data_IF_919483163933
#
_entry.id   IF_919483163933
#
_cell.length_a   1.000
_cell.length_b   1.000
_cell.length_c   1.000
_cell.angle_alpha   90.00
_cell.angle_beta   90.00
_cell.angle_gamma   90.00
#
_symmetry.space_group_name_H-M   'P 1'
#
loop_
_entity.id
_entity.type
_entity.pdbx_description
1 polymer ?
#
# COMPACT_ATOMS: atom_id res chain seq x y z
N UNK A 1 -30.12 44.96 -37.83
CA UNK A 1 -31.34 45.08 -37.21
C UNK A 1 -31.44 44.19 -36.09
N UNK A 2 -31.44 44.60 -34.72
CA UNK A 2 -31.62 44.65 -33.68
C UNK A 2 -33.39 43.42 -33.24
N UNK A 3 -32.96 42.54 -32.58
CA UNK A 3 -34.40 42.31 -31.87
C UNK A 3 -33.74 42.02 -30.10
N UNK A 4 -34.06 42.82 -29.49
CA UNK A 4 -34.56 42.38 -28.08
C UNK A 4 -35.79 42.03 -27.28
N UNK A 5 -35.35 40.65 -26.72
CA UNK A 5 -36.42 40.39 -25.97
C UNK A 5 -35.89 39.48 -24.51
N UNK A 6 -36.32 41.03 -23.27
CA UNK A 6 -36.33 40.52 -21.51
C UNK A 6 -37.36 40.02 -21.42
N UNK A 7 -37.09 38.94 -20.82
CA UNK A 7 -38.46 38.39 -20.04
C UNK A 7 -38.18 37.87 -18.97
N UNK A 8 -38.94 38.85 -18.13
CA UNK A 8 -38.77 38.44 -16.19
C UNK A 8 -39.91 37.47 -16.32
N UNK A 9 -38.83 36.46 -14.99
CA UNK A 9 -39.87 35.84 -14.36
C UNK A 9 -39.00 36.05 -12.63
N UNK A 10 -40.24 35.65 -12.03
CA UNK A 10 -40.69 36.43 -10.93
C UNK A 10 -39.74 35.24 -9.62
N UNK A 11 -39.10 35.84 -8.68
CA UNK A 11 -39.05 35.22 -7.24
C UNK A 11 -39.91 34.45 -6.61
N UNK A 12 -39.99 33.40 -6.44
CA UNK A 12 -40.48 32.24 -5.50
C UNK A 12 -39.42 32.13 -4.04
N UNK A 13 -39.74 32.80 -3.07
CA UNK A 13 -38.99 32.54 -1.97
C UNK A 13 -40.36 31.45 -1.13
N UNK A 14 -39.46 30.51 -1.23
CA UNK A 14 -40.29 29.09 0.06
C UNK A 14 -39.45 29.48 1.20
N UNK A 15 -39.98 30.01 2.60
CA UNK A 15 -39.24 29.72 3.70
C UNK A 15 -39.58 28.39 4.18
N UNK A 16 -38.84 27.12 4.38
CA UNK A 16 -39.03 26.16 4.64
C UNK A 16 -38.36 26.07 6.41
N UNK A 17 -39.21 26.13 7.35
CA UNK A 17 -38.88 25.82 9.20
C UNK A 17 -38.39 24.45 8.78
N UNK A 18 -37.59 24.32 10.01
CA UNK A 18 -37.18 22.89 10.44
C UNK A 18 -38.26 22.42 11.27
N UNK A 19 -38.93 21.40 11.27
CA UNK A 19 -39.96 21.39 12.29
C UNK A 19 -38.73 20.35 13.33
N UNK A 20 -38.69 20.33 14.36
CA UNK A 20 -37.84 20.03 15.47
C UNK A 20 -38.88 18.56 15.98
N UNK A 21 -38.44 16.92 15.67
CA UNK A 21 -38.51 15.89 16.13
C UNK A 21 -38.11 15.62 17.40
N UNK A 22 -38.44 15.59 18.23
CA UNK A 22 -37.95 15.23 19.39
C UNK A 22 -37.73 13.62 19.69
N UNK A 23 -36.38 13.34 19.41
CA UNK A 23 -35.63 12.20 19.92
C UNK A 23 -36.49 11.68 21.28
N UNK A 24 -37.25 10.07 20.73
CA UNK A 24 -38.20 8.94 21.79
C UNK A 24 -37.11 8.34 22.09
N UNK A 25 -36.73 8.36 23.41
CA UNK A 25 -35.43 7.24 24.16
C UNK A 25 -36.44 6.20 23.64
N UNK A 26 -36.54 5.16 22.88
CA UNK A 26 -36.88 3.26 23.16
C UNK A 26 -35.46 2.92 23.83
N UNK A 27 -35.88 2.58 24.59
CA UNK A 27 -35.13 1.54 25.50
C UNK A 27 -34.39 0.40 24.81
N UNK A 28 -33.62 0.17 24.38
CA UNK A 28 -32.48 -1.36 24.00
C UNK A 28 -32.53 -1.90 25.14
N UNK A 29 -33.25 -3.04 25.11
CA UNK A 29 -32.84 -4.04 26.46
C UNK A 29 -31.29 -4.71 26.20
N UNK A 30 -30.51 -4.76 26.98
CA UNK A 30 -29.27 -5.07 27.31
C UNK A 30 -28.79 -6.60 27.57
N UNK A 31 -28.56 -7.30 25.96
CA UNK A 31 -28.72 -8.75 25.90
C UNK A 31 -27.44 -8.87 27.08
N UNK A 32 -26.16 -8.20 27.05
CA UNK A 32 -24.84 -8.36 27.71
C UNK A 32 -24.98 -8.94 29.23
N UNK A 33 -25.84 -8.92 29.83
CA UNK A 33 -26.39 -9.05 31.48
C UNK A 33 -26.36 -10.61 31.94
N UNK A 34 -26.25 -11.65 30.70
CA UNK A 34 -25.87 -13.31 31.30
C UNK A 34 -24.93 -13.85 30.40
N UNK A 35 -24.45 -13.63 31.24
CA UNK A 35 -22.83 -14.68 31.06
C UNK A 35 -21.30 -14.63 31.30
N UNK A 36 -21.22 -13.21 32.08
CA UNK A 36 -19.88 -13.31 32.61
C UNK A 36 -19.85 -13.11 34.12
N UNK A 37 -20.60 -13.92 34.91
CA UNK A 37 -20.16 -14.47 36.37
C UNK A 37 -19.64 -15.63 36.38
N UNK A 38 -18.23 -15.99 36.24
CA UNK A 38 -17.88 -16.91 36.48
C UNK A 38 -16.50 -16.94 36.11
N UNK A 39 -15.84 -16.42 35.49
CA UNK A 39 -14.27 -16.28 34.69
C UNK A 39 -12.96 -15.23 35.17
N UNK A 40 -13.64 -14.23 36.16
CA UNK A 40 -12.85 -14.03 36.62
C UNK A 40 -12.80 -13.90 38.60
N UNK A 41 -11.60 -14.12 38.81
CA UNK A 41 -12.16 -14.61 40.46
C UNK A 41 -11.58 -13.52 41.74
N UNK A 42 -12.61 -13.11 42.51
CA UNK A 42 -12.09 -12.54 43.39
C UNK A 42 -12.20 -10.75 43.37
N UNK A 43 -13.27 -10.55 43.86
CA UNK A 43 -13.17 -8.61 43.87
C UNK A 43 -12.45 -8.28 44.80
N UNK A 44 -11.32 -7.62 44.16
CA UNK A 44 -10.86 -6.39 45.06
C UNK A 44 -11.29 -4.39 44.64
N UNK A 45 -11.93 -3.97 45.10
CA UNK A 45 -12.12 -2.60 44.55
C UNK A 45 -10.46 -2.05 44.12
N UNK A 46 -10.82 -2.02 42.67
CA UNK A 46 -10.13 -1.45 41.82
C UNK A 46 -9.82 0.36 42.18
N UNK A 47 -9.65 1.09 42.08
CA UNK A 47 -10.12 2.77 42.09
C UNK A 47 -10.11 2.96 41.20
N UNK A 48 -11.35 3.94 40.34
CA UNK A 48 -11.61 3.78 38.70
C UNK A 48 -10.09 5.14 38.66
N UNK A 49 -8.78 4.33 37.52
CA UNK A 49 -8.49 5.41 36.86
C UNK A 49 -6.62 4.87 36.40
N UNK A 50 -6.56 3.55 37.32
CA UNK A 50 -5.19 3.35 37.15
C UNK A 50 -5.12 1.79 36.19
N UNK A 51 -4.99 2.16 35.10
CA UNK A 51 -4.42 1.13 33.95
C UNK A 51 -3.26 0.82 34.24
N UNK A 52 -3.02 -0.27 34.62
CA UNK A 52 -1.65 -1.11 34.98
C UNK A 52 -1.61 -1.81 33.78
N UNK A 53 -0.64 -1.89 32.95
CA UNK A 53 -0.27 -2.95 32.28
C UNK A 53 0.14 -4.41 32.48
N UNK A 54 -0.79 -5.24 32.43
CA UNK A 54 -0.17 -7.02 32.90
C UNK A 54 1.42 -7.06 32.58
N UNK A 55 1.83 -7.49 33.51
CA UNK A 55 3.10 -8.45 33.47
C UNK A 55 3.10 -9.02 32.71
N UNK A 56 4.26 -9.59 31.66
CA UNK A 56 4.55 -10.95 31.69
C UNK A 56 4.65 -12.58 31.89
N UNK A 57 4.45 -12.22 33.44
CA UNK A 57 3.88 -13.44 34.20
C UNK A 57 2.48 -13.69 34.28
N UNK A 58 2.15 -12.53 34.14
CA UNK A 58 0.02 -12.71 34.52
C UNK A 58 -0.40 -12.98 33.17
N UNK A 59 0.42 -12.76 32.04
CA UNK A 59 -0.12 -13.50 30.78
C UNK A 59 0.14 -14.65 30.17
N UNK A 60 0.61 -15.55 31.53
CA UNK A 60 1.09 -17.10 30.88
C UNK A 60 0.23 -17.86 32.38
N UNK A 61 -0.88 -18.30 31.90
CA UNK A 61 -2.29 -19.31 32.64
C UNK A 61 -0.84 -20.00 33.68
N UNK A 62 -1.60 -20.17 34.67
CA UNK A 62 -0.49 -20.81 35.56
C UNK A 62 -1.37 -22.97 35.01
N UNK A 63 -0.28 -23.29 35.37
CA UNK A 63 -0.38 -25.07 34.97
C UNK A 63 -1.72 -25.31 35.89
N UNK A 64 -1.61 -24.71 37.25
CA UNK A 64 -3.13 -25.27 37.97
C UNK A 64 -4.31 -25.13 36.88
N UNK A 65 -4.31 -23.71 36.20
CA UNK A 65 -5.29 -23.15 35.57
C UNK A 65 -5.90 -24.03 33.74
N UNK A 66 -4.53 -24.58 33.39
CA UNK A 66 -4.73 -25.32 32.24
C UNK A 66 -4.78 -26.60 32.69
N UNK A 67 -6.37 -26.63 33.05
CA UNK A 67 -6.62 -28.40 33.52
C UNK A 67 -5.60 -29.76 32.70
N UNK A 68 -4.27 -30.10 33.57
CA UNK A 68 -3.65 -31.40 32.51
C UNK A 68 -4.62 -32.05 32.44
N UNK A 69 -4.79 -32.69 31.16
CA UNK A 69 -5.61 -33.75 30.67
C UNK A 69 -5.08 -35.02 31.77
N UNK A 70 -5.93 -35.37 32.42
CA UNK A 70 -5.72 -36.61 33.45
C UNK A 70 -5.38 -37.51 32.88
N UNK A 71 -4.46 -37.98 33.10
CA UNK A 71 -3.93 -39.52 33.04
C UNK A 71 -4.99 -40.81 32.58
N UNK A 72 -6.16 -40.14 33.21
CA UNK A 72 -7.23 -41.32 33.46
C UNK A 72 -8.46 -41.17 32.12
N UNK A 73 -8.18 -40.25 31.51
CA UNK A 73 -8.94 -40.64 30.00
C UNK A 73 -8.31 -41.13 28.73
N UNK A 74 -7.07 -41.50 29.07
CA UNK A 74 -6.27 -42.39 28.07
C UNK A 74 -7.44 -43.76 27.97
N UNK A 75 -8.06 -43.87 27.25
CA UNK A 75 -8.69 -45.28 27.52
C UNK A 75 -7.59 -46.38 26.48
N UNK A 76 -6.79 -47.13 27.95
CA UNK A 76 -6.30 -48.30 27.07
C UNK A 76 -7.27 -49.66 26.31
N UNK A 77 -6.61 -49.00 25.18
CA UNK A 77 -7.46 -50.34 24.54
C UNK A 77 -6.45 -51.39 24.52
N UNK A 78 -6.47 -52.44 25.46
CA UNK A 78 -5.87 -53.55 25.62
C UNK A 78 -5.79 -54.21 23.97
N UNK A 79 -4.53 -54.99 23.69
CA UNK A 79 -4.39 -55.36 22.19
C UNK A 79 -5.82 -56.58 22.12
N UNK A 80 -6.45 -56.52 21.24
CA UNK A 80 -7.91 -57.50 20.72
C UNK A 80 -6.12 -58.73 20.39
N UNK A 81 -6.24 -59.79 21.34
CA UNK A 81 -5.25 -60.92 21.09
C UNK A 81 -6.07 -61.29 19.97
N UNK A 82 -5.31 -61.71 18.87
CA UNK A 82 -5.70 -62.39 17.55
C UNK A 82 -5.77 -63.73 17.93
N UNK A 83 -6.37 -64.49 17.60
CA UNK A 83 -6.55 -66.22 17.99
C UNK A 83 -5.19 -66.66 17.22
N UNK A 84 -4.08 -66.98 17.63
CA UNK A 84 -3.02 -67.70 16.56
C UNK A 84 -3.27 -68.79 16.74
N UNK A 85 -3.83 -69.49 15.76
CA UNK A 85 -3.95 -70.94 15.44
C UNK A 85 -2.85 -71.27 14.90
N UNK A 86 -1.86 -71.98 15.03
CA UNK A 86 -0.88 -72.47 14.07
C UNK A 86 -1.32 -73.52 12.85
N UNK A 87 -1.46 -72.94 11.80
CA UNK A 87 -1.29 -74.17 10.98
C UNK A 87 -2.62 -74.66 9.81
N UNK A 88 -3.57 -73.36 10.15
CA UNK A 88 -4.51 -73.99 8.49
C UNK A 88 -4.98 -72.43 8.39
N UNK A 89 -4.35 -71.37 7.78
CA UNK A 89 -5.56 -70.29 6.98
C UNK A 89 -5.52 -71.46 5.48
N UNK A 90 -7.08 -71.97 6.02
CA UNK A 90 -7.75 -71.75 4.92
C UNK A 90 -8.18 -70.40 3.98
N UNK A 91 -7.52 -70.29 3.38
CA UNK A 91 -8.35 -69.39 2.45
C UNK A 91 -9.09 -69.05 1.98
N UNK A 92 -10.37 -69.13 2.59
CA UNK A 92 -11.55 -69.55 1.37
C UNK A 92 -11.49 -69.16 0.21
N UNK A 93 -10.74 -69.69 -0.99
CA UNK A 93 -11.33 -69.57 -2.33
C UNK A 93 -13.19 -69.06 -2.59
N UNK A 94 -13.23 -67.95 -2.78
CA UNK A 94 -14.41 -67.67 -3.65
C UNK A 94 -14.06 -67.86 -4.68
N UNK A 95 -14.73 -68.50 -5.58
CA UNK A 95 -14.87 -68.52 -6.67
C UNK A 95 -16.21 -68.15 -6.97
N UNK A 96 -16.10 -66.87 -7.43
CA UNK A 96 -16.30 -66.01 -8.09
C UNK A 96 -16.38 -66.04 -9.10
N UNK A 97 -18.01 -66.43 -9.82
CA UNK A 97 -18.50 -66.59 -11.23
C UNK A 97 -17.82 -65.70 -11.83
N UNK A 98 -17.31 -66.07 -13.14
CA UNK A 98 -16.48 -65.09 -13.87
C UNK A 98 -17.25 -64.30 -14.16
N UNK A 99 -17.21 -62.68 -13.68
CA UNK A 99 -17.68 -62.06 -14.29
C UNK A 99 -16.91 -61.11 -15.45
N UNK A 100 -17.54 -61.49 -17.05
CA UNK A 100 -17.03 -61.09 -17.93
C UNK A 100 -16.19 -59.53 -17.48
N UNK A 101 -14.74 -59.80 -17.75
CA UNK A 101 -13.60 -58.83 -17.84
C UNK A 101 -14.48 -57.37 -18.04
N UNK A 102 -15.38 -56.36 -17.80
CA UNK A 102 -15.92 -55.51 -18.23
C UNK A 102 -14.79 -54.50 -17.59
N UNK A 103 -13.90 -54.56 -18.07
CA UNK A 103 -12.78 -53.40 -17.99
C UNK A 103 -13.44 -52.70 -18.86
N UNK A 104 -14.26 -51.52 -18.40
CA UNK A 104 -13.65 -50.64 -19.52
C UNK A 104 -12.59 -50.16 -20.14
N UNK A 105 -12.62 -50.37 -21.59
CA UNK A 105 -11.55 -50.62 -22.53
C UNK A 105 -10.59 -49.34 -22.93
N UNK A 106 -11.42 -48.25 -22.24
CA UNK A 106 -10.98 -47.14 -22.10
C UNK A 106 -10.75 -46.09 -20.61
N UNK A 107 -10.30 -46.68 -19.79
CA UNK A 107 -9.43 -46.69 -19.21
C UNK A 107 -8.17 -45.83 -19.81
N UNK A 108 -8.34 -43.79 -19.83
CA UNK A 108 -6.86 -43.48 -20.71
C UNK A 108 -5.73 -43.97 -20.06
N UNK A 109 -4.90 -44.73 -20.84
CA UNK A 109 -3.71 -45.65 -20.06
C UNK A 109 -2.89 -44.66 -19.29
N UNK A 110 -2.11 -45.02 -18.45
CA UNK A 110 -1.30 -44.33 -17.33
C UNK A 110 -0.54 -43.25 -17.83
N UNK A 111 -0.16 -43.48 -19.33
CA UNK A 111 0.51 -42.29 -20.26
C UNK A 111 -0.03 -41.45 -20.62
N UNK A 112 -0.96 -41.49 -21.01
CA UNK A 112 -2.25 -39.93 -21.19
C UNK A 112 -2.48 -39.17 -20.43
N UNK A 113 -2.37 -40.02 -18.70
CA UNK A 113 -2.50 -39.68 -17.59
C UNK A 113 -0.70 -38.88 -16.98
N UNK A 114 0.33 -38.93 -18.09
CA UNK A 114 1.38 -38.41 -17.55
C UNK A 114 1.72 -37.89 -18.94
N UNK A 115 1.17 -37.84 -20.02
CA UNK A 115 1.57 -36.89 -21.39
C UNK A 115 1.96 -35.31 -20.87
N UNK A 116 2.97 -34.98 -21.02
CA UNK A 116 3.28 -33.77 -20.53
C UNK A 116 3.20 -33.09 -22.01
N UNK A 117 2.59 -31.80 -22.09
CA UNK A 117 2.41 -31.10 -23.64
C UNK A 117 3.33 -29.56 -23.30
N UNK A 118 3.84 -28.63 -24.40
CA UNK A 118 4.08 -27.41 -24.39
C UNK A 118 2.76 -26.63 -24.48
N UNK A 119 2.66 -25.57 -23.17
CA UNK A 119 1.95 -24.97 -23.46
C UNK A 119 2.73 -23.80 -23.56
N UNK A 120 2.58 -22.86 -24.61
CA UNK A 120 3.57 -21.75 -25.25
C UNK A 120 2.20 -20.66 -25.29
N UNK A 121 3.30 -20.04 -24.13
CA UNK A 121 2.47 -18.06 -23.80
C UNK A 121 3.17 -16.78 -24.49
N UNK A 122 2.22 -16.33 -25.01
CA UNK A 122 2.81 -14.95 -25.15
C UNK A 122 2.30 -13.97 -25.14
N UNK A 123 2.53 -12.82 -25.11
CA UNK A 123 1.90 -11.39 -24.07
C UNK A 123 2.18 -10.40 -25.12
N UNK A 124 0.63 -9.49 -24.55
CA UNK A 124 0.15 -8.69 -25.63
C UNK A 124 0.12 -7.01 -24.73
N UNK A 125 0.56 -6.02 -24.96
CA UNK A 125 -0.36 -4.94 -24.59
C UNK A 125 -1.71 -4.48 -24.74
N UNK A 126 -2.04 -4.61 -26.20
CA UNK A 126 -3.42 -4.77 -26.58
C UNK A 126 -4.00 -5.76 -27.09
N UNK A 127 -5.29 -6.32 -27.20
CA UNK A 127 -5.71 -7.30 -28.28
C UNK A 127 -5.11 -7.18 -29.69
N UNK A 128 -5.19 -5.78 -30.62
CA UNK A 128 -4.25 -6.05 -32.06
C UNK A 128 -2.45 -5.70 -31.50
N UNK A 129 -2.25 -5.67 -30.03
CA UNK A 129 -1.07 -5.08 -30.68
C UNK A 129 -0.10 -6.38 -30.81
N UNK A 130 1.27 -6.16 -30.92
CA UNK A 130 2.33 -6.57 -30.71
C UNK A 130 3.18 -7.68 -29.80
N UNK A 131 3.57 -8.54 -29.86
CA UNK A 131 4.22 -9.51 -28.75
C UNK A 131 4.97 -8.80 -28.06
N UNK A 132 5.20 -8.58 -27.01
CA UNK A 132 6.32 -8.01 -26.06
C UNK A 132 7.55 -8.24 -25.83
N UNK A 133 8.31 -7.93 -26.47
CA UNK A 133 9.88 -8.47 -26.61
C UNK A 133 10.60 -8.80 -25.81
N UNK A 134 10.68 -8.13 -24.61
CA UNK A 134 11.32 -8.27 -23.49
C UNK A 134 10.82 -7.70 -21.93
N UNK A 135 11.35 -8.06 -20.75
CA UNK A 135 10.89 -7.85 -19.69
C UNK A 135 9.36 -8.50 -18.91
N UNK A 136 9.09 -9.66 -19.53
CA UNK A 136 8.08 -10.26 -18.98
C UNK A 136 8.49 -11.88 -17.99
N UNK A 137 7.98 -11.47 -16.74
CA UNK A 137 7.99 -12.46 -16.02
C UNK A 137 6.85 -13.28 -15.65
N UNK A 138 6.91 -14.35 -16.43
CA UNK A 138 5.77 -15.66 -16.18
C UNK A 138 6.15 -16.34 -14.96
N UNK A 139 5.09 -16.70 -14.93
CA UNK A 139 4.82 -17.90 -13.46
C UNK A 139 3.96 -18.69 -13.60
N UNK A 140 4.01 -19.89 -13.73
CA UNK A 140 2.92 -20.94 -13.56
C UNK A 140 2.45 -21.58 -12.00
N UNK A 141 1.30 -21.66 -11.50
CA UNK A 141 1.25 -22.30 -10.32
C UNK A 141 -0.34 -23.58 -10.29
N UNK A 142 0.02 -24.07 -9.41
CA UNK A 142 -1.00 -25.46 -9.24
C UNK A 142 -2.31 -24.83 -9.11
N UNK A 143 -3.53 -24.74 -9.56
CA UNK A 143 -4.93 -24.66 -9.19
C UNK A 143 -5.03 -24.87 -7.97
N UNK A 144 -4.41 -26.01 -7.27
CA UNK A 144 -4.95 -26.72 -6.01
C UNK A 144 -3.98 -26.14 -4.97
N UNK A 145 -4.43 -25.50 -4.05
CA UNK A 145 -3.66 -25.20 -3.13
C UNK A 145 -2.85 -26.07 -2.21
N UNK A 146 -1.96 -25.87 -1.76
CA UNK A 146 -0.32 -26.91 -1.37
C UNK A 146 -1.80 -27.43 0.53
N UNK A 147 -0.55 -27.90 1.09
CA UNK A 147 -0.99 -28.17 2.70
C UNK A 147 -0.87 -27.23 3.26
N UNK A 148 -0.03 -25.61 2.80
CA UNK A 148 -0.62 -24.24 3.30
C UNK A 148 -1.11 -23.60 2.66
N UNK A 149 -1.96 -23.83 1.82
CA UNK A 149 -3.32 -23.08 1.70
C UNK A 149 -2.61 -22.19 0.27
N UNK A 150 -1.40 -22.55 0.07
CA UNK A 150 -1.00 -21.17 -1.36
C UNK A 150 -0.84 -22.55 -2.34
N UNK A 151 -0.67 -21.50 -3.53
CA UNK A 151 -0.66 -22.16 -4.69
C UNK A 151 0.89 -22.83 -4.68
N UNK A 152 1.30 -23.74 -5.23
CA UNK A 152 2.27 -23.77 -5.27
C UNK A 152 3.09 -23.81 -6.94
N UNK A 153 4.61 -23.06 -7.39
CA UNK A 153 4.72 -22.74 -8.25
C UNK A 153 5.67 -23.95 -9.03
N UNK A 154 5.06 -23.61 -10.04
CA UNK A 154 5.15 -25.41 -11.12
C UNK A 154 6.50 -24.80 -12.04
N UNK A 155 6.55 -24.03 -12.80
CA UNK A 155 7.44 -23.43 -14.18
C UNK A 155 7.53 -21.78 -13.45
N UNK A 156 8.57 -21.30 -14.33
CA UNK A 156 8.68 -19.80 -14.13
C UNK A 156 10.16 -19.43 -15.66
N UNK A 157 9.50 -18.60 -16.07
CA UNK A 157 10.41 -18.01 -17.53
C UNK A 157 10.24 -16.21 -17.39
N UNK A 158 11.23 -16.23 -17.98
CA UNK A 158 11.38 -14.51 -18.09
C UNK A 158 11.94 -14.36 -19.98
N UNK A 159 11.76 -15.09 -20.68
CA UNK A 159 11.30 -14.96 -22.42
C UNK A 159 10.14 -14.26 -22.47
N UNK A 160 10.27 -13.58 -23.66
CA UNK A 160 9.13 -12.67 -24.20
C UNK A 160 8.44 -13.98 -24.57
N UNK A 161 8.49 -15.15 -24.79
CA UNK A 161 7.31 -16.24 -25.11
C UNK A 161 7.65 -17.37 -23.97
N UNK A 162 6.91 -18.04 -23.80
CA UNK A 162 7.40 -18.49 -22.24
C UNK A 162 6.44 -19.98 -22.90
N UNK A 163 7.81 -21.21 -23.06
CA UNK A 163 7.03 -22.93 -23.31
C UNK A 163 7.32 -23.21 -22.11
N UNK A 164 5.88 -24.24 -21.75
CA UNK A 164 5.76 -24.97 -20.43
C UNK A 164 5.63 -26.17 -20.74
N UNK A 165 6.17 -27.43 -20.38
CA UNK A 165 5.97 -28.51 -20.65
C UNK A 165 5.35 -28.78 -19.15
N UNK A 166 4.29 -28.98 -19.19
CA UNK A 166 3.09 -29.61 -18.21
C UNK A 166 2.26 -30.51 -18.38
N UNK A 167 1.45 -31.12 -17.34
CA UNK A 167 0.48 -31.80 -17.65
C UNK A 167 -0.76 -31.14 -18.38
N UNK A 168 -1.59 -31.73 -18.70
CA UNK A 168 -3.08 -31.49 -18.51
C UNK A 168 -3.64 -31.28 -17.39
N UNK A 169 -4.53 -29.95 -17.29
CA UNK A 169 -4.49 -29.79 -15.99
C UNK A 169 -4.71 -28.55 -16.18
N UNK A 170 -5.39 -27.56 -15.19
CA UNK A 170 -5.79 -26.02 -14.62
C UNK A 170 -4.84 -25.64 -13.58
N UNK A 171 -4.35 -24.22 -14.33
CA UNK A 171 -3.33 -23.42 -13.75
C UNK A 171 -3.62 -22.36 -13.68
N UNK A 172 -2.53 -21.30 -12.45
CA UNK A 172 -2.86 -19.95 -12.10
C UNK A 172 -1.59 -19.39 -12.83
N UNK A 173 -1.85 -18.86 -14.18
CA UNK A 173 -0.89 -18.09 -14.72
C UNK A 173 -0.77 -16.58 -13.71
N UNK A 174 0.56 -16.25 -13.34
CA UNK A 174 0.99 -14.83 -13.35
C UNK A 174 1.79 -14.84 -14.31
N UNK A 175 1.48 -13.50 -14.61
CA UNK A 175 2.37 -12.54 -15.84
C UNK A 175 2.91 -11.26 -15.31
N UNK A 176 3.95 -10.74 -15.72
CA UNK A 176 4.59 -9.13 -14.63
C UNK A 176 5.05 -8.69 -16.06
N UNK A 177 4.94 -7.46 -16.33
CA UNK A 177 5.72 -6.24 -17.09
C UNK A 177 5.61 -5.16 -16.35
N UNK A 178 6.84 -5.33 -15.29
CA UNK A 178 7.59 -3.85 -14.36
C UNK A 178 6.52 -3.56 -13.67
N UNK A 179 5.47 -2.86 -13.37
CA UNK A 179 4.42 -3.15 -12.23
C UNK A 179 3.00 -3.18 -12.79
N UNK A 180 2.80 -3.70 -14.04
CA UNK A 180 1.70 -4.05 -14.94
C UNK A 180 1.73 -5.62 -14.45
N UNK A 181 0.87 -6.34 -14.42
CA UNK A 181 0.66 -7.50 -14.57
C UNK A 181 -0.56 -8.44 -14.43
N UNK A 182 -1.45 -9.49 -14.83
CA UNK A 182 -2.42 -10.05 -14.84
C UNK A 182 -2.13 -11.47 -14.04
N UNK A 183 -3.27 -11.64 -13.62
CA UNK A 183 -3.52 -13.57 -12.91
C UNK A 183 -4.66 -13.55 -13.30
N UNK A 184 -4.55 -14.94 -14.31
CA UNK A 184 -5.78 -15.69 -14.74
C UNK A 184 -5.62 -17.25 -14.40
N UNK A 185 -6.91 -17.65 -14.65
CA UNK A 185 -6.58 -19.22 -14.44
C UNK A 185 -6.98 -19.82 -15.91
N UNK A 186 -5.74 -21.08 -16.00
CA UNK A 186 -5.43 -21.85 -17.61
C UNK A 186 -6.33 -23.28 -17.34
N UNK A 187 -7.10 -23.39 -18.54
CA UNK A 187 -6.78 -24.73 -18.35
C UNK A 187 -6.75 -25.47 -19.93
N UNK A 188 -5.33 -26.10 -19.43
CA UNK A 188 -4.35 -26.47 -20.34
C UNK A 188 -5.07 -28.36 -21.03
N UNK A 189 -5.62 -28.16 -21.99
CA UNK A 189 -6.39 -29.86 -22.25
C UNK A 189 -5.51 -30.27 -22.87
N UNK A 190 -4.27 -29.63 -23.62
CA UNK A 190 -3.15 -30.46 -24.08
C UNK A 190 -3.36 -30.20 -26.01
N UNK A 191 -4.46 -29.64 -26.52
CA UNK A 191 -4.92 -29.65 -27.34
C UNK A 191 -4.39 -28.14 -28.06
N UNK A 192 -4.72 -26.95 -27.44
CA UNK A 192 -4.50 -25.63 -27.57
C UNK A 192 -3.41 -25.67 -27.20
N UNK A 193 -1.73 -25.00 -27.80
CA UNK A 193 -0.94 -25.44 -26.94
C UNK A 193 -0.13 -24.03 -26.90
N UNK A 194 -0.85 -23.28 -27.76
CA UNK A 194 -0.40 -21.59 -27.71
C UNK A 194 -1.27 -20.64 -27.35
N UNK A 195 -1.00 -20.06 -26.21
CA UNK A 195 -2.52 -18.91 -25.70
C UNK A 195 -1.84 -17.40 -26.14
N UNK A 196 -2.68 -16.97 -26.19
CA UNK A 196 -1.93 -14.87 -25.96
C UNK A 196 -2.42 -14.50 -24.73
N UNK A 197 -2.14 -13.58 -23.95
CA UNK A 197 -2.31 -12.92 -22.51
C UNK A 197 -2.59 -11.53 -23.25
N UNK A 198 -3.39 -11.06 -22.88
CA UNK A 198 -3.50 -9.71 -23.13
C UNK A 198 -3.84 -8.70 -21.66
N UNK A 199 -2.19 -8.35 -21.76
CA UNK A 199 -1.70 -7.44 -20.37
C UNK A 199 -2.76 -6.23 -20.39
N UNK A 200 -3.65 -5.97 -20.41
CA UNK A 200 -4.06 -4.38 -20.55
C UNK A 200 -3.04 -3.20 -20.38
N UNK A 201 -2.32 -2.95 -20.28
CA UNK A 201 -1.00 -1.82 -20.02
C UNK A 201 -0.47 -0.92 -20.81
N UNK A 202 -0.05 -0.36 -19.79
CA UNK A 202 0.86 1.08 -21.23
C UNK A 202 2.03 1.66 -20.09
N UNK A 203 2.39 2.49 -20.33
CA UNK A 203 3.67 3.03 -19.76
C UNK A 203 2.96 5.13 -19.20
N UNK A 204 4.00 4.73 -17.71
CA UNK A 204 3.48 6.65 -17.47
C UNK A 204 4.97 7.30 -17.16
N UNK A 205 5.48 8.35 -17.95
CA UNK A 205 6.39 9.03 -17.73
C UNK A 205 6.15 10.46 -17.11
N UNK A 206 6.33 11.00 -15.90
CA UNK A 206 6.21 11.43 -15.19
C UNK A 206 7.31 12.33 -15.30
N UNK A 207 7.14 14.01 -15.34
CA UNK A 207 7.89 15.24 -15.17
C UNK A 207 7.04 16.73 -14.31
N UNK A 208 8.18 17.19 -13.87
CA UNK A 208 7.53 18.69 -13.30
C UNK A 208 8.14 19.58 -13.51
N UNK A 209 7.67 20.58 -13.93
CA UNK A 209 8.43 22.15 -13.67
C UNK A 209 7.78 22.91 -12.86
N UNK A 210 8.60 24.13 -12.37
CA UNK A 210 8.08 24.94 -11.61
C UNK A 210 7.03 25.89 -12.02
N UNK A 211 5.89 26.50 -11.56
CA UNK A 211 4.33 27.50 -11.93
C UNK A 211 5.36 28.49 -13.24
N UNK A 212 6.08 29.04 -13.00
CA UNK A 212 7.36 30.05 -14.00
C UNK A 212 7.90 29.34 -15.43
N UNK A 213 7.86 28.26 -15.53
CA UNK A 213 8.36 27.24 -16.55
C UNK A 213 9.80 26.60 -16.30
N UNK A 214 9.94 27.43 -14.80
CA UNK A 214 11.62 26.73 -14.82
C UNK A 214 11.82 24.86 -14.68
N UNK A 215 12.85 24.75 -14.84
CA UNK A 215 13.18 23.49 -14.81
C UNK A 215 13.57 22.94 -13.48
N UNK A 216 13.23 22.01 -12.67
CA UNK A 216 13.45 21.33 -11.72
C UNK A 216 14.58 20.54 -11.30
N UNK A 217 15.71 20.55 -10.40
CA UNK A 217 16.84 19.82 -10.56
C UNK A 217 16.33 18.39 -10.43
N UNK A 218 16.34 17.34 -11.20
CA UNK A 218 16.06 16.11 -11.25
C UNK A 218 16.42 15.49 -9.61
N UNK A 219 17.72 15.40 -9.38
CA UNK A 219 17.69 14.89 -8.00
C UNK A 219 16.90 15.62 -6.75
N UNK A 220 16.51 16.21 -7.03
CA UNK A 220 15.55 16.74 -5.84
C UNK A 220 13.94 16.32 -5.87
N UNK A 221 13.91 16.07 -7.05
CA UNK A 221 12.23 15.62 -7.75
C UNK A 221 11.96 13.64 -7.59
N UNK A 222 11.10 13.48 -7.01
CA UNK A 222 10.50 12.42 -7.22
C UNK A 222 8.95 12.27 -7.06
N UNK A 223 8.40 11.07 -7.45
CA UNK A 223 7.12 11.22 -7.82
C UNK A 223 6.56 9.25 -6.84
N UNK A 224 5.48 9.64 -6.71
CA UNK A 224 5.04 8.19 -5.97
C UNK A 224 3.64 8.19 -6.50
N UNK A 225 3.39 6.77 -6.76
CA UNK A 225 2.26 6.11 -7.57
C UNK A 225 1.06 5.70 -7.08
N UNK A 226 0.05 5.89 -6.71
CA UNK A 226 -1.10 4.97 -6.12
C UNK A 226 -1.75 4.44 -6.51
N UNK A 227 -2.73 3.45 -6.54
CA UNK A 227 -3.81 3.23 -6.64
C UNK A 227 -5.18 4.10 -7.03
N UNK A 228 -6.04 4.41 -7.84
CA UNK A 228 -7.10 5.47 -7.49
C UNK A 228 -8.17 4.79 -6.71
N UNK A 229 -8.78 5.50 -5.74
CA UNK A 229 -9.33 5.23 -4.23
C UNK A 229 -10.40 6.78 -3.86
N UNK A 230 -11.21 6.57 -3.12
CA UNK A 230 -12.10 7.38 -3.03
C UNK A 230 -11.54 7.91 -1.70
N UNK A 231 -10.66 7.43 -0.80
CA UNK A 231 -10.08 7.42 0.56
C UNK A 231 -8.35 8.21 0.29
N UNK A 232 -8.13 8.60 1.15
CA UNK A 232 -6.70 8.42 0.87
C UNK A 232 -5.96 7.23 1.50
N UNK A 233 -7.00 6.45 3.23
CA UNK A 233 -6.50 5.52 3.88
C UNK A 233 -7.15 3.69 2.51
N UNK A 234 -7.33 4.02 1.81
CA UNK A 234 -7.82 2.80 1.03
C UNK A 234 -6.50 2.73 -0.57
N UNK A 235 -5.74 3.81 -0.64
CA UNK A 235 -4.92 4.19 -1.37
C UNK A 235 -3.73 3.10 -1.17
N UNK A 236 -3.31 2.23 -2.32
CA UNK A 236 -1.93 1.47 -2.00
C UNK A 236 -0.85 2.13 -2.87
N UNK A 237 0.37 1.92 -2.87
CA UNK A 237 1.40 2.36 -2.76
C UNK A 237 1.78 0.92 -3.71
N UNK A 238 1.90 1.80 -5.64
CA UNK A 238 2.09 0.96 -6.38
C UNK A 238 3.49 0.84 -7.00
N UNK A 239 4.43 2.33 -6.90
CA UNK A 239 5.70 2.54 -7.36
C UNK A 239 5.70 3.97 -6.28
N UNK A 240 6.87 3.49 -5.45
CA UNK A 240 7.44 4.71 -4.89
C UNK A 240 9.09 5.34 -5.50
N UNK A 241 9.22 6.53 -4.84
CA UNK A 241 10.49 6.91 -5.59
C UNK A 241 11.25 7.37 -6.47
N UNK A 242 10.14 7.11 -7.88
CA UNK A 242 10.24 7.23 -9.31
C UNK A 242 10.99 8.00 -9.55
N UNK A 243 12.48 8.78 -10.11
CA UNK A 243 12.66 9.68 -10.88
C UNK A 243 12.11 10.63 -11.63
N UNK A 244 12.30 11.40 -12.13
CA UNK A 244 11.94 12.13 -13.53
C UNK A 244 12.36 11.41 -14.54
N UNK A 245 11.35 11.74 -15.32
CA UNK A 245 11.63 11.14 -17.09
C UNK A 245 11.39 9.62 -16.85
N UNK A 246 11.35 8.63 -15.61
CA UNK A 246 11.60 7.42 -16.20
C UNK A 246 10.15 6.97 -16.47
N UNK A 247 10.12 6.08 -17.41
CA UNK A 247 8.63 5.21 -17.85
C UNK A 247 8.33 4.08 -16.75
N UNK A 248 7.27 4.18 -16.24
CA UNK A 248 6.88 3.13 -15.19
C UNK A 248 5.70 2.28 -16.03
N UNK A 249 5.95 0.99 -15.77
CA UNK A 249 4.71 0.01 -16.64
C UNK A 249 3.93 -0.15 -16.09
N UNK A 250 2.50 0.18 -16.32
CA UNK A 250 1.41 -0.16 -15.10
C UNK A 250 -0.04 -0.31 -16.18
N UNK A 251 -1.07 -1.07 -15.37
CA UNK A 251 -1.87 -1.57 -16.28
C UNK A 251 -3.09 -0.20 -16.13
N UNK A 252 -3.60 -0.48 -17.62
CA UNK A 252 -4.55 0.65 -18.08
C UNK A 252 -5.51 0.82 -16.83
N UNK A 253 -5.74 2.07 -16.52
CA UNK A 253 -6.45 2.30 -15.64
C UNK A 253 -6.10 4.06 -14.66
N UNK A 254 -7.08 4.48 -13.82
CA UNK A 254 -6.34 5.87 -13.54
C UNK A 254 -5.80 5.44 -12.13
N UNK A 255 -4.53 6.39 -12.06
CA UNK A 255 -3.64 6.74 -10.73
C UNK A 255 -3.45 7.83 -10.52
N UNK A 256 -3.14 7.90 -8.83
CA UNK A 256 -3.10 8.99 -7.97
C UNK A 256 -1.60 9.30 -7.92
N UNK A 257 -0.98 10.66 -8.47
CA UNK A 257 0.05 10.68 -8.50
C UNK A 257 0.31 11.97 -7.68
N UNK A 258 1.69 11.44 -6.81
CA UNK A 258 2.01 12.56 -6.04
C UNK A 258 3.36 12.55 -6.56
N UNK A 259 3.96 14.02 -6.68
CA UNK A 259 5.01 14.70 -7.20
C UNK A 259 5.75 15.53 -5.92
N UNK A 260 6.60 15.06 -5.38
CA UNK A 260 7.44 15.95 -4.24
C UNK A 260 8.51 16.36 -4.65
N UNK A 261 8.42 17.83 -4.74
CA UNK A 261 9.59 18.55 -5.05
C UNK A 261 10.64 19.31 -3.68
N UNK A 262 11.57 18.28 -3.03
CA UNK A 262 12.45 18.03 -1.89
C UNK A 262 11.61 17.59 -1.40
N UNK A 263 11.83 17.32 0.36
CA UNK A 263 11.37 15.96 1.17
C UNK A 263 10.68 16.83 2.02
N UNK A 264 9.98 17.93 1.93
CA UNK A 264 9.14 18.65 3.55
C UNK A 264 7.88 19.08 3.11
N UNK A 265 7.74 20.51 2.45
CA UNK A 265 5.74 20.37 1.98
C UNK A 265 5.45 21.07 0.57
N UNK A 266 6.53 20.81 -0.57
CA UNK A 266 6.36 21.45 -1.94
C UNK A 266 6.27 19.63 -2.37
N UNK A 267 4.47 19.80 -2.39
CA UNK A 267 3.96 18.43 -3.73
C UNK A 267 2.44 18.73 -4.01
N UNK A 268 2.48 18.41 -5.22
CA UNK A 268 1.75 18.26 -6.13
C UNK A 268 0.78 16.81 -6.34
N UNK A 269 -0.32 16.83 -6.43
CA UNK A 269 -1.00 15.43 -6.16
C UNK A 269 -1.80 15.60 -7.85
N UNK A 270 -2.19 14.72 -8.53
CA UNK A 270 -2.79 14.52 -10.01
C UNK A 270 -3.58 13.36 -9.71
N UNK A 271 -4.79 12.95 -10.71
CA UNK A 271 -5.15 11.79 -10.91
C UNK A 271 -4.65 12.19 -12.74
N UNK A 272 -4.10 10.78 -12.56
CA UNK A 272 -3.40 10.34 -14.39
C UNK A 272 -3.99 9.35 -14.54
N UNK A 273 -4.64 8.88 -16.17
CA UNK A 273 -4.95 7.89 -16.64
C UNK A 273 -3.87 7.54 -17.40
N UNK A 274 -3.88 6.09 -17.30
CA UNK A 274 -2.84 5.20 -18.22
C UNK A 274 -3.51 4.39 -19.65
N UNK A 275 -3.13 4.52 -20.42
CA UNK A 275 -3.55 3.81 -21.51
C UNK A 275 -2.84 2.91 -21.92
N UNK A 276 -3.25 1.79 -22.41
CA UNK A 276 -2.78 0.49 -22.86
C UNK A 276 -2.40 0.85 -24.42
N UNK A 277 -0.97 0.33 -24.32
CA UNK A 277 -0.77 -0.15 -25.64
C UNK A 277 0.63 1.52 -25.74
N UNK A 278 0.04 2.60 -25.15
CA UNK A 278 0.60 3.89 -24.83
C UNK A 278 1.98 4.05 -24.14
N UNK A 279 2.21 5.35 -24.21
CA UNK A 279 3.39 6.07 -22.98
C UNK A 279 2.49 7.40 -22.81
N UNK A 280 1.97 7.13 -21.60
CA UNK A 280 0.75 8.52 -21.15
C UNK A 280 2.31 9.37 -21.03
N UNK A 281 2.09 10.73 -20.92
CA UNK A 281 3.32 11.63 -20.70
C UNK A 281 2.50 12.59 -19.75
N UNK A 282 3.28 13.65 -18.37
CA UNK A 282 2.10 13.97 -17.58
C UNK A 282 3.51 14.94 -16.80
N UNK A 283 2.86 16.04 -16.94
CA UNK A 283 3.85 16.94 -16.36
C UNK A 283 3.33 17.63 -15.02
N UNK A 284 3.76 18.03 -14.19
CA UNK A 284 3.35 18.55 -13.20
C UNK A 284 3.63 19.78 -13.02
N UNK A 285 3.15 21.14 -12.20
CA UNK A 285 3.36 22.52 -11.76
C UNK A 285 3.54 22.49 -10.68
N UNK A 286 4.69 22.61 -10.00
CA UNK A 286 5.08 23.07 -8.16
C UNK A 286 4.85 24.38 -8.67
N UNK A 287 4.42 25.09 -7.11
CA UNK A 287 4.58 26.48 -6.73
C UNK A 287 5.63 26.21 -5.23
N UNK A 288 6.84 26.35 -5.56
CA UNK A 288 7.83 26.21 -4.87
C UNK A 288 8.96 26.79 -5.22
N UNK A 289 9.70 26.58 -3.86
CA UNK A 289 11.08 27.38 -4.39
C UNK A 289 12.46 26.94 -3.16
N UNK A 290 13.63 27.10 -3.84
CA UNK A 290 14.57 26.83 -2.69
C UNK A 290 15.05 27.59 -2.23
N UNK A 291 15.13 27.38 -0.90
CA UNK A 291 15.43 28.32 -0.28
C UNK A 291 17.08 28.06 0.67
N UNK A 292 17.42 29.08 1.19
CA UNK A 292 19.06 28.98 1.87
C UNK A 292 19.31 29.97 2.84
N UNK A 293 19.31 29.44 4.04
CA UNK A 293 19.08 30.49 5.15
C UNK A 293 20.59 30.57 5.40
N UNK A 294 20.91 32.09 6.12
CA UNK A 294 21.87 32.11 6.41
C UNK A 294 21.86 33.09 8.10
N UNK A 295 22.70 33.25 8.71
CA UNK A 295 22.84 34.20 10.13
C UNK A 295 23.89 35.34 9.51
N UNK A 296 23.91 36.16 9.53
CA UNK A 296 24.86 37.19 9.37
C UNK A 296 24.42 38.28 10.55
N UNK A 297 25.92 38.89 10.20
CA UNK A 297 25.76 40.44 11.53
C UNK A 297 25.79 41.53 10.63
N UNK A 298 25.65 41.19 9.37
CA UNK A 298 25.50 42.39 8.23
C UNK A 298 25.39 41.83 7.11
N UNK A 299 24.26 42.90 6.07
CA UNK A 299 23.51 42.24 4.86
C UNK A 299 24.88 41.52 3.96
N UNK A 300 24.37 40.56 3.23
CA UNK A 300 25.45 40.02 2.66
C UNK A 300 26.94 39.42 3.27
N UNK A 301 26.87 39.58 4.85
CA UNK A 301 28.62 39.18 5.65
C UNK A 301 27.95 37.49 5.77
N UNK A 302 29.15 37.10 6.45
CA UNK A 302 29.41 35.77 6.56
C UNK A 302 28.50 34.71 7.13
N UNK A 303 28.13 33.47 7.35
CA UNK A 303 27.09 33.07 8.20
C UNK A 303 27.56 32.46 8.88
N UNK A 304 27.37 32.69 9.81
CA UNK A 304 27.58 32.40 11.26
C UNK A 304 27.48 30.46 11.35
N UNK A 305 28.44 30.11 11.46
CA UNK A 305 28.49 28.45 11.85
C UNK A 305 27.42 28.49 13.49
N UNK A 306 27.48 27.14 13.54
CA UNK A 306 26.66 26.54 14.43
C UNK A 306 25.25 26.84 15.10
N UNK A 307 24.67 27.22 14.26
CA UNK A 307 23.39 27.89 14.01
C UNK A 307 22.16 26.94 13.91
N UNK A 308 20.97 26.68 14.91
CA UNK A 308 19.97 25.88 15.03
C UNK A 308 18.65 26.69 14.31
N UNK A 309 17.81 25.92 13.49
CA UNK A 309 17.08 26.44 12.42
C UNK A 309 15.73 26.02 12.54
N UNK A 310 14.82 26.91 12.82
CA UNK A 310 13.62 26.04 12.89
C UNK A 310 12.45 27.04 11.96
N UNK A 311 11.99 26.65 11.04
CA UNK A 311 10.92 27.18 9.87
C UNK A 311 9.77 26.41 10.37
N UNK A 312 9.01 27.86 10.40
CA UNK A 312 7.40 27.52 10.89
C UNK A 312 6.42 28.24 9.94
N UNK A 313 5.16 27.65 10.18
CA UNK A 313 3.97 28.46 9.51
C UNK A 313 3.82 29.61 10.00
N UNK A 314 3.20 30.39 9.51
CA UNK A 314 2.49 31.64 9.94
C UNK A 314 1.10 31.23 11.33
N UNK A 315 1.01 30.35 11.47
CA UNK A 315 0.59 29.91 12.28
C UNK A 315 1.03 29.16 13.33
N UNK A 316 2.32 29.20 13.23
CA UNK A 316 3.26 28.36 14.30
C UNK A 316 3.80 27.00 13.90
N UNK A 317 3.23 26.17 13.43
CA UNK A 317 3.20 25.10 12.97
C UNK A 317 5.08 24.66 12.12
N UNK A 318 5.59 23.59 12.98
CA UNK A 318 6.80 23.60 12.79
C UNK A 318 6.94 22.98 11.31
N UNK A 319 7.44 23.36 10.58
CA UNK A 319 8.12 22.67 9.18
C UNK A 319 8.54 21.86 8.91
N UNK A 320 10.16 22.53 9.21
CA UNK A 320 11.17 21.81 8.84
C UNK A 320 12.51 22.07 10.39
N UNK A 321 13.22 21.73 10.75
CA UNK A 321 14.16 21.98 12.08
C UNK A 321 15.73 21.52 10.94
N UNK A 322 16.07 21.93 11.23
CA UNK A 322 17.96 22.16 10.67
C UNK A 322 19.03 22.52 11.24
N UNK A 323 20.24 22.13 11.41
CA UNK A 323 21.69 22.62 12.42
C UNK A 323 22.28 23.19 11.00
N UNK A 324 23.12 23.82 10.78
CA UNK A 324 24.23 24.35 10.32
C UNK A 324 24.44 26.14 9.41
N UNK A 325 25.43 26.05 8.80
CA UNK A 325 25.39 27.72 8.70
C UNK A 325 24.55 28.28 7.17
N UNK A 326 24.52 26.94 6.19
CA UNK A 326 24.07 27.36 5.44
C UNK A 326 22.95 25.90 4.93
N UNK A 327 21.87 25.70 5.42
CA UNK A 327 20.94 25.03 5.27
C UNK A 327 20.30 25.19 4.21
N UNK A 328 19.97 24.41 2.92
CA UNK A 328 19.07 24.66 1.78
C UNK A 328 17.96 23.41 2.12
N UNK A 329 16.60 23.91 1.93
CA UNK A 329 15.32 23.48 1.67
C UNK A 329 14.11 23.79 1.11
N UNK A 330 13.35 23.06 -0.04
CA UNK A 330 12.73 23.87 -0.68
C UNK A 330 11.49 23.78 -0.09
N UNK A 331 10.56 24.94 -0.26
CA UNK A 331 9.49 25.21 0.53
C UNK A 331 8.44 25.81 -0.56
N UNK A 332 7.24 25.00 -0.01
CA UNK A 332 5.71 25.79 -1.24
C UNK A 332 6.01 27.03 -0.82
N UNK A 333 5.36 27.41 -1.98
CA UNK A 333 4.93 29.05 -1.73
C UNK A 333 4.16 29.52 -0.89
N UNK A 334 4.07 30.38 -0.06
CA UNK A 334 3.66 31.19 1.39
C UNK A 334 4.41 31.88 2.14
N UNK A 335 3.38 32.18 3.23
CA UNK A 335 4.57 33.13 4.32
C UNK A 335 5.00 32.02 5.11
N UNK A 336 6.80 32.33 5.66
CA UNK A 336 6.83 31.62 6.97
C UNK A 336 7.70 32.30 7.73
N UNK A 337 7.77 31.89 8.82
CA UNK A 337 8.73 32.37 10.10
C UNK A 337 10.01 31.48 9.83
N UNK A 338 10.96 32.20 9.86
CA UNK A 338 12.26 31.06 10.19
C UNK A 338 13.11 31.89 11.37
N UNK A 339 13.39 31.14 12.49
CA UNK A 339 14.09 31.33 13.62
C UNK A 339 14.95 30.85 13.74
N UNK A 340 16.29 31.85 14.34
CA UNK A 340 17.41 31.14 13.76
C UNK A 340 18.07 30.90 15.43
N UNK A 341 18.61 29.93 16.34
CA UNK A 341 19.32 29.92 17.60
C UNK A 341 20.47 29.79 17.44
N UNK A 342 21.81 30.78 17.53
CA UNK A 342 22.90 30.99 17.57
C UNK A 342 23.31 30.81 18.98
N UNK A 343 23.97 29.91 19.49
CA UNK A 343 24.24 29.85 21.10
C UNK A 343 22.77 30.49 21.95
N UNK A 344 23.21 31.23 22.93
CA UNK A 344 21.78 31.45 23.49
C UNK A 344 21.24 32.67 23.02
N UNK A 345 21.29 33.29 21.81
CA UNK A 345 20.65 34.29 21.22
C UNK A 345 19.60 33.71 20.39
N UNK A 346 18.25 33.91 20.33
CA UNK A 346 17.30 33.61 19.14
C UNK A 346 16.99 35.12 18.45
N UNK A 347 17.20 34.40 17.11
CA UNK A 347 16.77 35.47 15.81
C UNK A 347 15.05 35.43 15.13
N UNK A 348 14.63 36.26 14.60
CA UNK A 348 13.73 35.67 13.38
C UNK A 348 13.50 37.06 12.90
N UNK A 349 12.85 36.14 11.93
CA UNK A 349 12.46 36.88 10.66
C UNK A 349 11.38 36.23 9.48
N UNK A 350 10.40 36.97 9.24
CA UNK A 350 9.15 36.74 8.22
C UNK A 350 10.10 36.65 7.08
N UNK A 351 9.37 36.06 5.92
CA UNK A 351 9.84 35.87 4.73
C UNK A 351 8.60 35.12 3.85
N UNK A 352 8.73 35.77 2.57
CA UNK A 352 7.73 35.01 1.51
C UNK A 352 8.74 34.07 0.12
N UNK A 353 7.78 32.71 0.33
CA UNK A 353 8.31 31.85 -0.98
C UNK A 353 7.68 32.03 -1.83
N UNK A 354 8.17 32.86 -3.22
CA UNK A 354 7.38 32.28 -4.19
C UNK A 354 8.11 31.36 -5.10
N UNK A 355 7.21 31.14 -6.43
CA UNK A 355 7.36 30.26 -6.88
C UNK A 355 8.61 30.41 -7.69
N UNK A 356 9.01 29.58 -7.74
CA UNK A 356 10.27 29.88 -8.93
C UNK A 356 11.62 30.41 -8.32
N UNK A 357 11.32 31.65 -7.18
CA UNK A 357 12.44 32.00 -6.73
C UNK A 357 13.39 31.40 -5.81
N UNK A 358 13.97 30.74 -6.37
CA UNK A 358 15.17 30.48 -5.23
C UNK A 358 15.90 31.82 -4.43
N UNK A 359 16.20 32.16 -3.67
CA UNK A 359 16.83 33.12 -2.74
C UNK A 359 17.21 32.87 -1.68
N UNK A 360 18.68 33.59 -0.86
CA UNK A 360 19.31 33.14 0.03
C UNK A 360 18.10 34.16 1.76
N UNK A 361 17.93 33.28 2.07
CA UNK A 361 17.22 33.95 3.10
C UNK A 361 18.20 34.74 4.45
N UNK A 362 18.54 36.00 4.26
CA UNK A 362 19.46 36.68 5.82
C UNK A 362 18.43 36.77 6.49
N UNK A 363 18.96 35.98 8.02
CA UNK A 363 18.38 36.66 9.17
C UNK A 363 19.71 37.45 9.81
N UNK A 364 19.22 38.96 10.16
CA UNK A 364 20.00 39.96 10.84
C UNK A 364 20.67 39.42 12.53
N UNK A 365 21.68 39.31 12.48
CA UNK A 365 21.92 39.40 14.52
C UNK A 365 21.51 40.73 15.36
N UNK A 366 21.09 41.43 14.66
CA UNK A 366 20.26 42.70 14.79
C UNK A 366 18.64 42.54 15.33
N UNK A 367 18.06 41.70 14.72
CA UNK A 367 16.90 41.18 14.49
C UNK A 367 16.35 40.44 15.71
N UNK A 368 16.78 40.44 16.89
CA UNK A 368 16.79 39.76 18.10
C UNK A 368 14.94 39.88 18.78
N UNK A 369 14.68 38.57 18.51
CA UNK A 369 13.26 38.34 18.70
C UNK A 369 13.55 38.30 20.87
N UNK A 370 13.02 39.63 20.56
CA UNK A 370 12.23 39.51 22.44
C UNK A 370 11.29 37.96 22.82
N UNK A 371 12.32 36.92 22.92
CA UNK A 371 11.41 35.40 23.69
C UNK A 371 10.95 36.17 24.62
N UNK A 372 9.54 35.70 24.24
CA UNK A 372 8.36 35.26 25.46
C UNK A 372 8.82 34.39 26.61
N UNK A 373 9.31 34.79 27.94
CA UNK A 373 9.78 33.62 28.92
C UNK A 373 8.69 32.55 29.55
N UNK A 374 8.46 32.17 28.52
CA UNK A 374 7.48 31.61 28.99
C UNK A 374 7.00 30.02 28.39
N UNK A 375 8.26 29.31 28.39
CA UNK A 375 7.51 27.74 28.48
C UNK A 375 8.89 26.89 28.89
N UNK A 376 9.81 27.13 29.93
CA UNK A 376 10.13 25.96 30.70
C UNK A 376 10.20 26.02 32.00
N UNK A 377 8.70 25.52 32.22
CA UNK A 377 8.65 25.41 33.17
C UNK A 377 9.27 24.00 34.26
N UNK A 378 10.29 25.22 35.36
CA UNK A 378 10.88 24.14 36.29
C UNK A 378 9.59 22.90 36.66
N UNK A 379 9.93 21.67 36.58
CA UNK A 379 9.67 20.78 37.22
C UNK A 379 10.53 20.44 38.59
N UNK A 380 9.73 21.07 39.64
CA UNK A 380 10.43 19.97 40.43
C UNK A 380 9.72 18.82 40.86
#
# INVERSE_FOLDING_TARGET
>A
VPIDMRVLMAVGIALWMPASAAAQDIPIPSLLDRGTRGLFGSDKEREPGAYVSPSAADLVPDAADVGAPSLRSLQRFDPIALPVEPGKLRVPSIDLPGLPAYAPQNMPSQDMIRSRATLTLEARLTEDGESIPHGLIWRLFSAIPGLDGRPSLIASSESNIANFEVPTGSYILHVAFGRAGLVRRIDFTGVKTREVVVLDAGGLRLDALVSDGSEIDAGKLTFDIYTDAETESERNLVAGDIPASKIVRLNAGTYHVVSNYGSINALVRADIRVEAGKVTDATLQHRAALMTMKLVREPGGEALADTAWSVTTASGDIVRQSVGAFPSMVLAEGEYVLIAKNRDKVYQRIFEVQSGQNVDVEVLTSSLSEAPDALIGSGD
#
